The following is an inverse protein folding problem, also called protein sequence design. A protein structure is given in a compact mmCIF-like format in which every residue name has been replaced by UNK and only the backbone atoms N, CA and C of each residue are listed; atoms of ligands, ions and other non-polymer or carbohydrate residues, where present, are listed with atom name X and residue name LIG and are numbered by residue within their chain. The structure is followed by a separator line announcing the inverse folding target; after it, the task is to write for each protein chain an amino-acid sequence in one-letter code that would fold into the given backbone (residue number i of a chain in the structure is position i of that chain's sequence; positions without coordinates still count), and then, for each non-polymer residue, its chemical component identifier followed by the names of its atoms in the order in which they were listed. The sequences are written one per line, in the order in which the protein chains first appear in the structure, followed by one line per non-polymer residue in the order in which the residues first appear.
data_IF_792485513750
#
_entry.id   IF_792485513750
#
_cell.length_a   1.000
_cell.length_b   1.000
_cell.length_c   1.000
_cell.angle_alpha   90.00
_cell.angle_beta   90.00
_cell.angle_gamma   90.00
#
_symmetry.space_group_name_H-M   'P 1'
#
loop_
_entity.id
_entity.type
_entity.pdbx_description
1 polymer ?
#
# COMPACT_ATOMS: atom_id res chain seq x y z
N UNK A 1 -41.03 -18.63 6.47
CA UNK A 1 -41.33 -17.59 5.40
C UNK A 1 -41.81 -16.49 6.38
N UNK A 2 -40.82 -15.07 6.63
CA UNK A 2 -41.37 -14.08 6.91
C UNK A 2 -40.40 -13.20 6.29
N UNK A 3 -41.42 -12.36 5.29
CA UNK A 3 -41.25 -11.20 4.88
C UNK A 3 -40.63 -9.89 5.58
N UNK A 4 -39.45 -9.51 5.67
CA UNK A 4 -39.16 -7.89 6.05
C UNK A 4 -39.80 -6.55 5.05
N UNK A 5 -40.65 -6.39 6.08
CA UNK A 5 -41.08 -4.71 5.18
C UNK A 5 -40.04 -3.72 4.99
N UNK A 6 -39.70 -3.44 3.79
CA UNK A 6 -38.58 -2.02 3.82
C UNK A 6 -39.98 -1.11 3.87
N UNK A 7 -39.64 0.43 4.50
CA UNK A 7 -40.23 1.61 4.42
C UNK A 7 -40.02 1.88 3.10
N UNK A 8 -41.03 2.33 2.45
CA UNK A 8 -41.05 3.61 1.34
C UNK A 8 -40.73 4.76 1.46
N UNK A 9 -39.44 5.04 0.53
CA UNK A 9 -39.18 6.46 0.56
C UNK A 9 -40.42 7.54 0.10
N UNK A 10 -40.81 8.27 0.75
CA UNK A 10 -41.91 9.03 0.14
C UNK A 10 -41.21 10.66 -0.30
N UNK A 11 -40.68 10.91 -1.34
CA UNK A 11 -40.56 11.66 -1.83
C UNK A 11 -41.15 13.11 -1.56
N UNK A 12 -41.26 14.40 -0.73
CA UNK A 12 -41.50 15.25 -0.62
C UNK A 12 -40.88 16.33 -2.16
N UNK A 13 -41.83 16.88 -2.47
CA UNK A 13 -41.41 17.82 -3.82
C UNK A 13 -42.24 18.93 -2.94
N UNK A 14 -40.53 20.09 -2.50
CA UNK A 14 -40.90 21.00 -2.54
C UNK A 14 -40.98 21.95 -3.43
N UNK A 15 -41.87 22.50 -4.13
CA UNK A 15 -41.99 23.53 -5.45
C UNK A 15 -41.77 25.00 -5.01
N UNK A 16 -41.04 25.42 -5.20
CA UNK A 16 -40.46 26.68 -5.41
C UNK A 16 -38.95 27.54 -5.05
N UNK A 17 -38.63 27.97 -5.77
CA UNK A 17 -38.54 29.24 -5.96
C UNK A 17 -36.98 29.61 -5.39
N UNK A 18 -35.51 30.27 -6.57
CA UNK A 18 -34.57 30.19 -6.46
C UNK A 18 -33.40 29.14 -7.08
N UNK A 19 -33.66 28.88 -7.87
CA UNK A 19 -32.54 27.82 -8.87
C UNK A 19 -31.11 28.91 -8.82
N UNK A 20 -31.42 29.92 -9.14
CA UNK A 20 -30.17 31.07 -10.02
C UNK A 20 -29.56 31.59 -8.82
N UNK A 21 -29.26 30.98 -7.44
CA UNK A 21 -28.14 32.00 -6.87
C UNK A 21 -27.15 30.81 -6.57
N UNK A 22 -27.28 29.73 -6.85
CA UNK A 22 -26.36 28.33 -6.47
C UNK A 22 -24.98 27.86 -7.50
N UNK A 23 -25.20 29.13 -8.39
CA UNK A 23 -24.13 28.62 -9.12
C UNK A 23 -22.87 29.68 -9.06
N UNK A 24 -22.20 30.41 -8.18
CA UNK A 24 -20.84 30.91 -7.94
C UNK A 24 -20.50 30.56 -6.88
N UNK A 25 -19.68 29.01 -6.57
CA UNK A 25 -18.65 28.70 -5.78
C UNK A 25 -17.75 29.15 -6.89
N UNK A 26 -16.41 29.44 -6.20
CA UNK A 26 -15.42 29.30 -7.39
C UNK A 26 -14.91 28.06 -7.18
N UNK A 27 -14.69 27.67 -8.61
CA UNK A 27 -14.15 26.35 -9.13
C UNK A 27 -13.05 26.19 -7.80
N UNK A 28 -12.97 25.50 -7.00
CA UNK A 28 -11.29 24.93 -6.43
C UNK A 28 -10.67 24.79 -7.11
N UNK A 29 -9.63 25.53 -7.18
CA UNK A 29 -8.60 24.77 -8.63
C UNK A 29 -8.68 23.38 -8.07
N UNK A 30 -8.30 22.38 -9.12
CA UNK A 30 -8.02 21.28 -8.46
C UNK A 30 -6.60 20.99 -8.32
N UNK A 31 -5.74 20.51 -7.23
CA UNK A 31 -5.02 20.38 -6.50
C UNK A 31 -3.96 19.37 -7.06
N UNK A 32 -4.26 18.62 -8.51
CA UNK A 32 -3.85 18.11 -9.22
C UNK A 32 -3.03 18.92 -10.25
N UNK A 33 -3.30 20.49 -10.21
CA UNK A 33 -2.93 21.81 -11.11
C UNK A 33 -1.94 22.32 -10.60
N UNK A 34 -1.32 21.99 -9.26
CA UNK A 34 -0.16 22.10 -8.78
C UNK A 34 1.07 21.38 -9.04
N UNK A 35 2.20 21.89 -9.49
CA UNK A 35 3.30 21.19 -10.35
C UNK A 35 4.22 21.33 -9.46
N UNK A 36 4.25 20.22 -8.62
CA UNK A 36 5.68 20.54 -7.80
C UNK A 36 7.02 20.28 -8.68
N UNK A 37 7.66 21.09 -7.61
CA UNK A 37 9.56 21.50 -8.05
C UNK A 37 10.78 20.46 -8.20
N UNK A 38 9.76 18.95 -7.14
CA UNK A 38 10.58 18.28 -7.14
C UNK A 38 9.85 16.64 -7.86
N UNK A 39 10.60 15.88 -8.13
CA UNK A 39 9.65 14.99 -8.49
C UNK A 39 9.75 13.62 -7.46
N UNK A 40 8.53 13.30 -6.79
CA UNK A 40 8.50 12.57 -5.65
C UNK A 40 8.99 10.97 -5.74
N UNK A 41 9.75 10.89 -4.95
CA UNK A 41 9.97 9.12 -4.62
C UNK A 41 11.39 8.94 -6.10
N UNK A 42 12.05 9.98 -5.86
CA UNK A 42 13.15 9.44 -7.31
C UNK A 42 14.39 8.76 -6.28
N UNK A 43 13.90 7.61 -5.86
CA UNK A 43 14.95 6.56 -5.49
C UNK A 43 15.52 5.71 -6.25
N UNK A 44 16.77 5.94 -6.89
CA UNK A 44 17.47 4.65 -7.92
C UNK A 44 17.04 3.55 -7.56
N UNK A 45 17.05 2.80 -8.76
CA UNK A 45 17.12 1.10 -8.94
C UNK A 45 18.90 0.81 -8.30
N UNK A 46 18.73 -0.34 -7.44
CA UNK A 46 20.03 -0.78 -7.38
C UNK A 46 20.59 -2.40 -7.38
N UNK A 47 21.39 -2.57 -7.46
CA UNK A 47 21.57 -4.17 -7.32
C UNK A 47 20.61 -5.07 -6.91
N UNK A 48 20.32 -6.25 -7.34
CA UNK A 48 19.18 -7.19 -7.10
C UNK A 48 19.50 -7.48 -5.30
N UNK A 49 18.06 -7.53 -4.39
CA UNK A 49 18.72 -8.27 -3.23
C UNK A 49 19.31 -9.94 -2.98
N UNK A 50 19.90 -10.53 -2.45
CA UNK A 50 20.55 -11.70 -2.44
C UNK A 50 19.43 -12.16 -1.85
N UNK A 51 19.45 -13.50 -1.95
CA UNK A 51 18.34 -14.60 -1.08
C UNK A 51 19.08 -14.28 0.11
N UNK A 52 19.97 -14.84 0.94
CA UNK A 52 20.30 -14.59 2.24
C UNK A 52 19.72 -13.04 3.06
N UNK A 53 19.66 -12.04 1.92
CA UNK A 53 19.04 -10.46 2.33
C UNK A 53 17.77 -10.70 2.28
N UNK A 54 17.11 -11.26 1.36
CA UNK A 54 15.75 -11.64 1.70
C UNK A 54 15.18 -12.40 2.49
N UNK A 55 15.65 -13.48 2.82
CA UNK A 55 15.67 -14.75 4.08
C UNK A 55 15.78 -14.02 5.29
N UNK A 56 16.38 -12.93 5.55
CA UNK A 56 17.01 -12.85 6.85
C UNK A 56 15.31 -11.22 7.13
N UNK A 57 14.77 -10.56 6.07
CA UNK A 57 13.82 -9.89 5.77
C UNK A 57 12.56 -10.40 6.07
N UNK A 58 12.33 -11.70 5.41
CA UNK A 58 11.45 -12.51 5.76
C UNK A 58 11.10 -13.20 7.02
N UNK A 59 12.22 -13.46 7.84
CA UNK A 59 12.60 -13.74 9.67
C UNK A 59 12.13 -13.42 10.31
N UNK A 60 12.54 -11.66 10.03
CA UNK A 60 11.95 -10.85 10.41
C UNK A 60 10.59 -10.36 11.00
N UNK A 61 10.04 -10.19 9.98
CA UNK A 61 8.57 -9.98 9.59
C UNK A 61 7.73 -11.12 10.26
N UNK A 62 8.27 -12.76 10.05
CA UNK A 62 7.72 -13.80 10.41
C UNK A 62 7.54 -13.42 11.66
N UNK A 63 8.76 -12.85 12.72
CA UNK A 63 9.24 -13.10 13.97
C UNK A 63 8.10 -12.37 14.62
N UNK A 64 7.62 -10.77 13.86
CA UNK A 64 7.48 -9.97 14.70
C UNK A 64 5.59 -10.39 14.73
N UNK A 65 4.94 -10.76 13.40
CA UNK A 65 3.68 -11.80 13.19
C UNK A 65 3.81 -12.59 13.95
N UNK A 66 4.57 -13.70 14.47
CA UNK A 66 4.25 -14.75 15.41
C UNK A 66 4.49 -14.04 17.06
N UNK A 67 5.00 -13.09 17.23
CA UNK A 67 4.74 -12.11 18.89
C UNK A 67 3.82 -11.81 18.50
N UNK A 68 2.60 -11.54 17.60
CA UNK A 68 1.42 -11.01 17.58
C UNK A 68 0.39 -12.01 17.42
N UNK A 69 0.45 -13.24 17.21
CA UNK A 69 -0.17 -13.83 17.03
C UNK A 69 -0.94 -14.04 15.55
N UNK A 70 -0.05 -13.34 14.55
CA UNK A 70 -0.71 -12.92 13.30
C UNK A 70 -0.12 -14.04 12.08
N UNK A 71 -0.97 -14.40 11.34
CA UNK A 71 -1.15 -15.13 10.16
C UNK A 71 -0.53 -14.75 8.95
N UNK A 72 0.48 -14.57 8.37
CA UNK A 72 1.15 -14.18 7.50
C UNK A 72 1.49 -14.79 6.47
N UNK A 73 1.42 -14.15 5.02
CA UNK A 73 2.29 -14.35 3.64
C UNK A 73 3.13 -13.45 3.66
N UNK A 74 4.75 -13.84 3.65
CA UNK A 74 6.05 -12.38 3.41
C UNK A 74 6.03 -13.13 2.10
N UNK A 75 6.25 -11.87 1.07
CA UNK A 75 6.81 -12.39 -0.09
C UNK A 75 8.21 -10.85 -0.03
N UNK A 76 8.88 -11.39 -0.60
CA UNK A 76 10.56 -10.35 -1.22
C UNK A 76 10.27 -10.60 -2.45
N UNK A 77 10.20 -8.96 -2.90
CA UNK A 77 10.77 -8.86 -4.02
C UNK A 77 12.10 -8.20 -4.67
N UNK A 78 12.61 -8.69 -6.15
CA UNK A 78 14.39 -7.92 -6.30
C UNK A 78 13.98 -6.53 -6.59
N UNK A 79 15.03 -5.75 -7.00
CA UNK A 79 14.41 -4.57 -8.12
C UNK A 79 14.18 -4.48 -9.26
N UNK A 80 13.90 -5.72 -9.74
CA UNK A 80 13.20 -5.80 -11.10
C UNK A 80 11.77 -5.99 -11.06
N UNK A 81 11.45 -6.29 -9.45
CA UNK A 81 9.76 -6.53 -9.19
C UNK A 81 10.00 -8.49 -9.54
N UNK A 82 11.42 -9.00 -9.41
CA UNK A 82 10.59 -10.82 -9.01
C UNK A 82 10.91 -11.12 -8.10
N UNK A 83 9.97 -12.04 -8.13
CA UNK A 83 9.88 -12.74 -6.34
C UNK A 83 11.26 -13.52 -5.91
N UNK A 84 12.27 -13.00 -5.09
CA UNK A 84 13.52 -13.80 -4.43
C UNK A 84 12.78 -14.89 -3.47
N UNK A 85 12.40 -14.18 -2.44
CA UNK A 85 11.73 -15.66 -1.12
C UNK A 85 10.30 -15.17 -1.33
N UNK A 86 9.72 -16.03 -0.22
CA UNK A 86 8.31 -16.04 0.26
C UNK A 86 8.10 -17.54 1.08
N UNK A 87 7.46 -16.46 2.21
CA UNK A 87 6.58 -17.92 3.32
C UNK A 87 5.39 -17.57 3.95
N UNK A 88 4.81 -18.38 3.54
CA UNK A 88 3.59 -18.41 4.27
C UNK A 88 3.19 -19.56 5.56
N UNK A 89 2.80 -18.90 6.54
CA UNK A 89 2.29 -18.79 7.89
C UNK A 89 1.67 -19.83 7.54
N UNK A 90 1.34 -21.24 9.16
CA UNK A 90 0.51 -21.86 9.10
C UNK A 90 -0.66 -21.00 9.07
N UNK A 91 -1.65 -21.10 8.88
CA UNK A 91 -3.44 -20.95 9.06
C UNK A 91 -3.33 -19.51 8.29
N UNK A 92 -2.45 -19.02 7.56
CA UNK A 92 -2.69 -17.83 6.57
C UNK A 92 -3.40 -18.09 5.63
N UNK A 93 -4.42 -17.04 5.16
CA UNK A 93 -5.52 -16.98 4.51
C UNK A 93 -4.86 -17.08 2.82
N UNK A 94 -5.60 -17.76 2.27
CA UNK A 94 -4.94 -18.14 0.89
C UNK A 94 -4.47 -16.99 0.11
N UNK A 95 -5.80 -16.01 -0.16
CA UNK A 95 -6.05 -15.09 -1.04
C UNK A 95 -4.83 -14.24 -0.67
N UNK A 96 -4.23 -14.02 0.62
CA UNK A 96 -3.07 -13.37 0.96
C UNK A 96 -1.72 -13.37 0.11
N UNK A 97 -1.65 -14.76 0.01
CA UNK A 97 -0.56 -15.37 -0.79
C UNK A 97 -0.54 -13.97 -2.31
N UNK A 98 -1.13 -14.04 -3.10
CA UNK A 98 -0.98 -12.96 -4.16
C UNK A 98 -1.08 -11.97 -3.66
N UNK A 99 -1.87 -11.23 -2.48
CA UNK A 99 -1.83 -10.05 -2.41
C UNK A 99 -0.31 -9.71 -1.71
N UNK A 100 0.34 -10.88 -1.22
CA UNK A 100 1.72 -10.02 -0.56
C UNK A 100 2.52 -9.98 -1.35
N UNK A 101 2.56 -10.97 -2.51
CA UNK A 101 3.28 -10.96 -3.83
C UNK A 101 3.34 -9.65 -4.45
N UNK A 102 1.67 -9.12 -4.57
CA UNK A 102 0.99 -7.76 -5.47
C UNK A 102 1.73 -6.59 -4.79
N UNK A 103 1.45 -6.74 -3.52
CA UNK A 103 2.15 -5.35 -2.91
C UNK A 103 3.86 -4.99 -2.87
N UNK A 104 4.50 -6.61 -2.19
CA UNK A 104 6.03 -5.93 -3.18
C UNK A 104 6.34 -5.61 -3.96
N UNK A 105 5.68 -6.28 -5.40
CA UNK A 105 5.55 -5.78 -6.96
C UNK A 105 5.07 -4.36 -6.87
N UNK A 106 4.17 -3.81 -6.75
CA UNK A 106 3.51 -2.99 -6.47
C UNK A 106 4.50 -1.90 -5.65
N UNK A 107 5.04 -1.98 -4.67
CA UNK A 107 6.17 -0.86 -4.32
C UNK A 107 7.43 -0.78 -5.14
N UNK A 108 8.31 -2.31 -5.74
CA UNK A 108 9.09 -1.52 -6.67
C UNK A 108 8.52 -0.90 -7.48
N UNK A 109 7.81 -0.88 -8.30
CA UNK A 109 7.75 -0.65 -9.72
C UNK A 109 6.83 0.80 -9.72
N UNK A 110 6.19 1.55 -8.41
CA UNK A 110 5.96 2.84 -8.69
C UNK A 110 7.65 3.61 -7.42
N UNK A 111 8.38 2.57 -6.78
CA UNK A 111 9.38 3.30 -6.15
C UNK A 111 9.19 3.82 -4.77
N UNK A 112 8.21 3.75 -4.44
CA UNK A 112 7.03 4.11 -2.69
C UNK A 112 6.77 2.82 -2.56
N UNK A 113 6.41 3.23 -0.61
CA UNK A 113 5.50 2.09 0.18
C UNK A 113 3.72 2.03 -0.70
N UNK A 114 3.33 1.09 -0.69
CA UNK A 114 2.15 0.94 -1.25
C UNK A 114 0.64 1.50 -0.49
N UNK A 115 1.39 2.23 0.56
CA UNK A 115 -0.01 2.84 1.62
C UNK A 115 0.03 4.41 0.88
N UNK A 116 1.01 4.54 -0.57
CA UNK A 116 0.92 5.86 -0.38
C UNK A 116 -0.32 5.78 -1.64
N UNK A 117 -1.09 5.01 -2.45
CA UNK A 117 -1.79 4.52 -3.15
C UNK A 117 -3.00 4.40 -2.05
N UNK A 118 -3.28 3.52 -1.24
CA UNK A 118 -4.19 3.76 -0.26
C UNK A 118 -4.64 5.18 0.23
N UNK A 119 -3.90 5.68 1.13
CA UNK A 119 -3.91 7.08 1.12
C UNK A 119 -4.62 8.27 -0.20
N UNK A 120 -3.61 7.93 -0.95
CA UNK A 120 -4.54 8.68 -2.39
C UNK A 120 -5.47 8.69 -2.86
N UNK A 121 -6.17 7.09 -2.45
CA UNK A 121 -7.62 7.08 -2.72
C UNK A 121 -8.39 7.22 -1.68
N UNK A 122 -8.06 7.10 -0.62
CA UNK A 122 -8.72 7.25 0.89
C UNK A 122 -9.29 8.57 1.16
N UNK A 123 -8.23 8.79 1.24
CA UNK A 123 -7.68 10.47 1.99
C UNK A 123 -7.82 11.24 0.43
N UNK A 124 -7.44 11.33 -0.36
CA UNK A 124 -7.22 12.59 -1.40
C UNK A 124 -8.28 12.22 -2.29
N UNK A 125 -9.17 11.01 -2.23
CA UNK A 125 -10.02 10.78 -3.36
C UNK A 125 -9.42 10.86 -4.81
N UNK A 126 -7.84 10.42 -5.39
CA UNK A 126 -7.07 9.72 -6.52
C UNK A 126 -7.92 8.49 -7.27
N UNK A 127 -8.72 8.61 -7.28
CA UNK A 127 -9.35 7.46 -7.90
C UNK A 127 -9.07 6.77 -9.18
N UNK A 128 -8.50 7.63 -10.29
CA UNK A 128 -7.40 7.50 -11.17
C UNK A 128 -6.66 6.48 -10.95
N UNK A 129 -5.85 6.36 -9.86
CA UNK A 129 -5.09 5.38 -9.44
C UNK A 129 -5.26 3.94 -9.47
N UNK A 130 -6.52 3.50 -9.96
CA UNK A 130 -6.89 2.31 -10.36
C UNK A 130 -7.18 1.97 -11.69
N UNK A 131 -7.36 3.08 -11.90
CA UNK A 131 -6.96 2.25 -13.83
C UNK A 131 -5.35 1.75 -14.18
N UNK A 132 -4.33 2.15 -13.06
CA UNK A 132 -3.06 1.96 -13.29
C UNK A 132 -2.73 0.51 -13.35
N UNK A 133 -2.15 -0.28 -14.00
CA UNK A 133 -1.36 -1.95 -13.92
C UNK A 133 -0.93 -1.62 -12.74
N UNK A 134 -1.10 -2.55 -12.26
CA UNK A 134 0.07 -2.87 -11.47
C UNK A 134 -0.21 -1.90 -10.07
N UNK A 135 -1.53 -0.76 -9.56
CA UNK A 135 -1.02 -0.60 -8.22
C UNK A 135 -2.14 -1.44 -7.16
N UNK A 136 -1.82 -1.14 -6.44
CA UNK A 136 -2.56 -2.06 -4.94
C UNK A 136 -3.03 -1.02 -3.90
N UNK A 137 -4.16 -0.08 -3.55
CA UNK A 137 -4.58 0.15 -3.09
C UNK A 137 -4.59 0.05 -1.39
N UNK A 138 -3.97 -1.08 -1.01
CA UNK A 138 -3.45 -1.71 0.75
C UNK A 138 -2.21 -1.31 0.50
N UNK A 139 -1.90 -0.98 1.72
CA UNK A 139 -0.60 -0.67 2.49
C UNK A 139 -0.10 -2.20 3.33
N UNK A 140 1.34 -2.22 3.07
CA UNK A 140 2.14 -3.43 3.69
C UNK A 140 3.00 -3.94 2.69
N UNK A 141 3.62 -2.69 1.52
CA UNK A 141 4.42 -3.18 0.11
C UNK A 141 5.22 -2.06 0.50
N UNK A 142 7.16 -2.36 1.02
CA UNK A 142 7.54 -1.43 1.28
C UNK A 142 8.82 -1.90 0.58
N UNK A 143 9.59 -0.98 0.32
CA UNK A 143 10.94 -0.60 -0.62
C UNK A 143 12.24 -0.98 0.42
N UNK A 144 12.93 -2.01 0.29
CA UNK A 144 14.22 -1.91 0.89
C UNK A 144 15.18 -1.23 -0.29
N UNK A 145 15.78 -0.44 1.07
CA UNK A 145 16.74 0.55 0.31
C UNK A 145 18.19 0.49 1.10
N UNK A 146 18.99 0.27 0.22
CA UNK A 146 20.49 -0.29 0.87
C UNK A 146 20.92 1.31 -0.15
N UNK A 147 22.19 1.36 1.45
CA UNK A 147 23.00 2.81 0.28
C UNK A 147 22.10 3.59 -0.68
N UNK A 148 21.30 4.18 -0.05
CA UNK A 148 20.01 4.89 -0.64
C UNK A 148 19.76 4.48 -2.01
N UNK A 149 19.75 2.92 -2.64
CA UNK A 149 19.57 2.69 -3.67
C UNK A 149 18.76 1.40 -3.10
N UNK A 150 17.22 1.38 -4.12
CA UNK A 150 16.12 0.14 -3.92
C UNK A 150 16.72 -1.36 -4.41
N UNK A 151 17.15 -1.84 -3.22
CA UNK A 151 17.82 -3.33 -3.84
C UNK A 151 16.21 -4.08 -4.19
N UNK A 152 15.33 -4.16 -3.66
CA UNK A 152 14.01 -4.87 -3.45
C UNK A 152 13.23 -4.29 -2.97
N UNK A 153 12.12 -5.08 -2.01
CA UNK A 153 10.79 -4.37 -1.82
C UNK A 153 10.19 -5.98 -1.06
N UNK A 154 9.07 -5.75 0.34
CA UNK A 154 8.89 -6.56 1.03
C UNK A 154 7.25 -6.45 0.71
N UNK A 155 6.61 -7.11 0.82
CA UNK A 155 5.15 -7.20 0.94
C UNK A 155 4.39 -8.34 1.97
N UNK A 156 3.56 -8.13 2.68
CA UNK A 156 3.12 -8.95 3.55
C UNK A 156 1.85 -8.64 3.75
N UNK A 157 0.94 -9.73 3.74
CA UNK A 157 -0.62 -9.82 3.63
C UNK A 157 -1.35 -11.23 5.13
N UNK A 158 -2.36 -11.23 5.15
CA UNK A 158 -3.22 -11.55 6.25
C UNK A 158 -3.41 -11.33 7.08
N UNK A 159 -3.24 -10.08 7.82
CA UNK A 159 -4.69 -9.09 8.78
C UNK A 159 -5.00 -7.89 7.88
N UNK A 160 -5.24 -6.88 8.91
CA UNK A 160 -5.55 -5.95 8.79
C UNK A 160 -4.29 -5.15 8.02
N UNK A 161 -4.60 -4.36 7.25
CA UNK A 161 -3.93 -3.64 6.03
C UNK A 161 -2.84 -2.64 6.88
N UNK A 162 -3.15 -2.27 8.37
CA UNK A 162 -2.61 -1.82 9.24
C UNK A 162 -1.42 -2.73 9.80
N UNK A 163 -2.28 -4.08 10.00
CA UNK A 163 -1.05 -5.13 10.88
C UNK A 163 0.21 -6.16 9.61
N UNK A 164 -0.76 -6.28 7.98
CA UNK A 164 0.03 -5.98 6.82
C UNK A 164 1.83 -5.28 7.15
N UNK A 165 1.68 -3.70 6.87
CA UNK A 165 2.21 -2.45 7.22
C UNK A 165 3.20 -3.10 8.73
N UNK A 166 2.79 -2.90 9.39
CA UNK A 166 3.28 -3.73 10.79
C UNK A 166 5.03 -4.68 10.47
N UNK A 167 3.99 -5.38 10.22
CA UNK A 167 4.69 -7.00 9.67
C UNK A 167 6.02 -6.58 8.62
N UNK A 168 5.72 -5.86 7.90
CA UNK A 168 6.65 -5.31 6.34
C UNK A 168 7.14 -4.19 6.88
N UNK A 169 7.22 -3.68 7.96
CA UNK A 169 7.63 -2.67 8.88
C UNK A 169 9.01 -3.34 9.36
N UNK A 170 8.57 -4.71 10.20
CA UNK A 170 9.83 -5.40 10.94
C UNK A 170 10.42 -5.81 10.02
N UNK A 171 10.32 -5.96 8.63
CA UNK A 171 11.17 -6.84 8.00
C UNK A 171 11.93 -6.18 7.02
N UNK A 172 11.57 -5.05 6.58
CA UNK A 172 12.43 -3.79 6.06
C UNK A 172 13.44 -3.19 6.69
N UNK A 173 13.60 -3.18 8.46
CA UNK A 173 14.16 -2.62 9.57
C UNK A 173 15.25 -3.36 9.04
N UNK A 174 15.84 -4.77 8.65
CA UNK A 174 16.77 -5.63 8.53
C UNK A 174 17.75 -4.70 7.65
N UNK A 175 17.34 -4.15 6.32
CA UNK A 175 17.55 -3.67 5.31
C UNK A 175 17.87 -2.06 5.70
N UNK A 176 17.27 -1.48 5.61
CA UNK A 176 16.44 0.04 5.77
C UNK A 176 16.95 0.65 7.18
N UNK A 177 18.46 0.84 7.02
CA UNK A 177 19.23 1.26 8.63
C UNK A 177 19.18 2.97 8.17
N UNK A 178 18.95 3.14 9.26
CA UNK A 178 19.27 4.42 9.12
C UNK A 178 20.45 5.20 9.12
N UNK A 179 20.84 5.89 7.99
CA UNK A 179 22.49 6.64 7.79
C UNK A 179 22.63 6.89 9.21
N UNK A 180 24.30 6.57 9.46
CA UNK A 180 24.76 6.45 10.97
C UNK A 180 24.85 8.27 10.67
N UNK A 181 23.93 9.06 11.47
CA UNK A 181 24.04 10.26 11.23
C UNK A 181 22.98 10.97 11.78
N UNK A 182 21.62 10.51 11.52
CA UNK A 182 20.24 11.09 11.89
C UNK A 182 19.71 10.97 13.32
N UNK A 183 19.78 11.28 14.52
CA UNK A 183 19.21 10.55 15.51
C UNK A 183 18.16 12.51 15.44
#
# INVERSE_FOLDING_TARGET
MVAKNFPAFRSKIVSGSTAETAMKAPLTSNPLDVIPGEIPFDVPYGLPISLEQAQAVIQAAVAEAKKRNWKMNVAVADSGGNLVAFQRMDGAMLASIQIAEHKARAAVTFRRPSKVFEDGIQLMHLNYLLAFDGVIASRGGIPLIDQGMMIGTIGSSGGTDSQDEVVSKAGAAVINKLPAGMK
#
